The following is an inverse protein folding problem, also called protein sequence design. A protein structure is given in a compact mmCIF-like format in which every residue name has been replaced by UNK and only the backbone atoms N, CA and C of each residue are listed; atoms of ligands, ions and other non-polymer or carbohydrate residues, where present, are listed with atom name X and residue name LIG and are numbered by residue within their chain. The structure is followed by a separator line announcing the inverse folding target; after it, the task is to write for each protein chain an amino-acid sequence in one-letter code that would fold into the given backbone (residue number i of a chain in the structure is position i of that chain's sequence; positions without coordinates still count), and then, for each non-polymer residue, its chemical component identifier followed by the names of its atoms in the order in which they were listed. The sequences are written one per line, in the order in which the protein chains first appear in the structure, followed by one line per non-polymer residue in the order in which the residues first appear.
data_IF_914426292158
#
_entry.id   IF_914426292158
#
_cell.length_a   1.000
_cell.length_b   1.000
_cell.length_c   1.000
_cell.angle_alpha   90.00
_cell.angle_beta   90.00
_cell.angle_gamma   90.00
#
_symmetry.space_group_name_H-M   'P 1'
#
loop_
_entity.id
_entity.type
_entity.pdbx_description
1 polymer ?
#
# COMPACT_ATOMS: atom_id res chain seq x y z
N UNK A 1 7.16 11.75 -5.43
CA UNK A 1 5.97 11.04 -4.76
C UNK A 1 6.00 10.37 -3.59
N UNK A 2 4.87 10.14 -3.04
CA UNK A 2 5.07 9.69 -1.19
C UNK A 2 5.36 8.31 -1.37
N UNK A 3 6.08 8.44 -0.27
CA UNK A 3 6.43 6.17 -0.28
C UNK A 3 5.88 5.37 1.12
N UNK A 4 6.24 6.08 2.69
CA UNK A 4 5.67 5.85 3.51
C UNK A 4 6.56 6.91 4.77
N UNK A 5 5.48 6.88 6.08
CA UNK A 5 5.43 7.56 6.93
C UNK A 5 5.94 6.24 8.22
N UNK A 6 7.11 6.18 8.80
CA UNK A 6 7.18 5.11 10.07
C UNK A 6 6.86 6.60 10.92
N UNK A 7 6.67 7.20 11.07
CA UNK A 7 6.33 8.46 12.29
C UNK A 7 4.44 8.05 13.00
N UNK A 8 4.95 8.32 14.23
CA UNK A 8 3.28 8.36 14.66
C UNK A 8 2.65 9.91 15.07
N UNK A 9 3.23 10.62 14.40
CA UNK A 9 3.03 12.38 14.82
C UNK A 9 2.66 12.30 13.05
N UNK A 10 1.46 13.75 12.99
CA UNK A 10 0.99 14.25 12.20
C UNK A 10 1.47 15.05 11.03
N UNK A 11 2.61 14.96 10.60
CA UNK A 11 3.80 15.51 10.16
C UNK A 11 3.31 16.06 8.82
N UNK A 12 3.97 17.42 8.61
CA UNK A 12 3.35 17.98 7.63
C UNK A 12 4.76 17.81 6.87
N UNK A 13 4.69 17.89 5.40
CA UNK A 13 5.97 17.79 3.98
C UNK A 13 5.80 18.69 3.33
N UNK A 14 6.79 19.51 3.16
CA UNK A 14 6.93 20.93 1.80
C UNK A 14 8.55 20.87 1.57
N UNK A 15 8.80 21.87 0.16
CA UNK A 15 9.90 22.15 -0.15
C UNK A 15 9.93 24.25 -0.12
N UNK A 16 11.27 24.42 0.03
CA UNK A 16 11.33 25.66 -0.84
C UNK A 16 12.69 26.02 -1.39
N UNK A 17 12.66 27.13 -1.85
CA UNK A 17 13.36 27.48 -3.23
C UNK A 17 13.98 28.31 -2.66
N UNK A 18 16.12 28.28 -2.80
CA UNK A 18 16.61 29.70 -2.59
C UNK A 18 17.67 29.47 -3.99
N UNK A 19 18.43 30.43 -4.23
CA UNK A 19 19.88 30.23 -5.07
C UNK A 19 20.81 29.43 -4.37
N UNK A 20 20.79 28.44 -6.05
CA UNK A 20 21.93 27.72 -5.86
C UNK A 20 23.54 27.70 -5.62
N UNK A 21 24.00 28.87 -5.34
CA UNK A 21 24.91 28.84 -5.10
C UNK A 21 25.30 29.88 -3.69
N UNK A 22 24.05 29.93 -2.92
CA UNK A 22 23.50 30.59 -1.49
C UNK A 22 23.46 29.50 -0.68
N UNK A 23 23.95 29.83 1.02
CA UNK A 23 23.13 29.33 1.58
C UNK A 23 21.79 29.49 2.09
N UNK A 24 20.79 28.89 2.39
CA UNK A 24 19.10 28.83 2.32
C UNK A 24 19.05 29.85 4.53
N UNK A 25 18.31 31.29 4.20
CA UNK A 25 17.79 31.86 5.16
C UNK A 25 16.50 31.44 5.54
N UNK A 26 16.15 31.22 6.90
CA UNK A 26 15.12 31.32 7.30
C UNK A 26 13.92 32.26 6.98
N UNK A 27 14.07 33.39 6.84
CA UNK A 27 13.76 34.94 7.22
C UNK A 27 13.58 34.81 4.98
N UNK A 28 14.29 34.47 4.32
CA UNK A 28 14.39 34.40 3.15
C UNK A 28 13.48 33.20 1.85
N UNK A 29 13.35 32.15 3.27
CA UNK A 29 12.44 31.49 2.13
C UNK A 29 11.40 31.00 2.22
N UNK A 30 10.60 31.03 0.87
CA UNK A 30 9.21 30.67 1.27
C UNK A 30 9.21 29.16 1.36
N UNK A 31 8.34 28.91 2.60
CA UNK A 31 7.96 27.27 2.38
C UNK A 31 6.41 27.13 2.00
N UNK A 32 6.43 25.80 1.44
CA UNK A 32 5.53 25.26 0.40
C UNK A 32 5.02 24.38 0.80
N UNK A 33 3.65 23.90 1.16
CA UNK A 33 3.14 22.53 1.74
C UNK A 33 3.00 21.50 0.15
N UNK A 34 3.58 20.46 0.36
CA UNK A 34 3.53 19.45 -0.52
C UNK A 34 2.17 18.54 -0.10
N UNK A 35 2.71 17.99 1.04
CA UNK A 35 2.00 17.03 1.37
C UNK A 35 1.25 17.24 3.23
N UNK A 36 0.20 17.90 3.42
CA UNK A 36 -0.34 18.47 4.56
C UNK A 36 -0.48 17.57 5.60
N UNK A 37 -0.27 16.66 5.56
CA UNK A 37 -0.68 15.22 6.22
C UNK A 37 -0.20 13.90 6.09
N UNK A 38 0.99 13.61 6.59
CA UNK A 38 1.57 12.18 5.76
C UNK A 38 1.27 10.62 6.85
N UNK A 39 0.48 11.29 7.80
CA UNK A 39 -0.10 10.09 8.67
C UNK A 39 -1.43 9.66 8.68
N UNK A 40 -1.00 8.08 8.33
CA UNK A 40 -3.04 7.59 7.53
C UNK A 40 -3.91 6.96 8.76
N UNK A 41 -3.68 7.86 9.43
CA UNK A 41 -4.96 7.77 10.74
C UNK A 41 -5.89 8.77 10.52
N UNK A 42 -5.50 10.04 10.02
CA UNK A 42 -6.74 10.94 10.04
C UNK A 42 -7.02 12.12 8.81
N UNK A 43 -7.57 13.02 8.95
CA UNK A 43 -8.25 13.84 7.51
C UNK A 43 -7.11 14.09 6.96
N UNK A 44 -7.30 14.49 5.48
CA UNK A 44 -6.52 14.69 4.70
C UNK A 44 -5.34 13.95 4.56
N UNK A 45 -5.08 13.12 5.15
CA UNK A 45 -3.94 11.76 4.83
C UNK A 45 -3.80 11.74 3.52
N UNK A 46 -2.61 11.31 3.44
CA UNK A 46 -2.09 10.82 1.83
C UNK A 46 -1.34 9.42 1.74
N UNK A 47 -1.73 8.46 0.73
CA UNK A 47 -1.38 7.08 1.09
C UNK A 47 0.13 7.08 -0.22
N UNK A 48 0.72 5.58 0.51
CA UNK A 48 1.54 5.55 -0.52
C UNK A 48 1.26 5.61 -2.25
N UNK A 49 2.33 6.56 -2.85
CA UNK A 49 1.88 6.66 -4.45
C UNK A 49 1.14 7.88 -4.36
N UNK A 50 0.73 8.79 -3.75
CA UNK A 50 0.35 9.93 -4.14
C UNK A 50 1.28 10.77 -4.88
N UNK A 51 1.08 11.55 -5.79
CA UNK A 51 1.72 12.50 -6.25
C UNK A 51 1.66 13.92 -5.92
N UNK A 52 2.39 14.44 -5.81
CA UNK A 52 2.04 16.09 -5.91
C UNK A 52 3.29 16.77 -7.02
N UNK A 53 2.92 17.38 -7.71
CA UNK A 53 3.70 17.90 -9.01
C UNK A 53 3.97 19.65 -8.01
N UNK A 54 6.05 19.78 -8.19
CA UNK A 54 6.09 20.80 -6.75
C UNK A 54 6.41 22.00 -8.34
N UNK A 55 5.65 23.35 -7.94
CA UNK A 55 5.47 24.51 -8.58
C UNK A 55 6.45 25.28 -8.02
N UNK A 56 7.10 26.29 -8.73
CA UNK A 56 8.02 27.48 -8.46
C UNK A 56 6.94 28.32 -8.54
N UNK A 57 7.43 29.05 -7.06
CA UNK A 57 6.88 30.56 -6.79
C UNK A 57 7.54 31.39 -6.78
N UNK A 58 7.34 32.63 -8.08
CA UNK A 58 7.97 33.53 -8.30
C UNK A 58 7.79 35.07 -7.35
N UNK A 59 7.22 34.55 -6.59
CA UNK A 59 6.94 35.85 -5.48
C UNK A 59 4.90 36.44 -5.75
N UNK A 60 4.19 35.95 -6.98
CA UNK A 60 3.02 36.47 -7.69
C UNK A 60 2.56 35.07 -7.41
N UNK A 61 2.75 33.85 -8.13
CA UNK A 61 1.84 32.87 -9.17
C UNK A 61 2.49 31.60 -8.94
N UNK A 62 2.30 30.57 -8.94
CA UNK A 62 3.37 29.10 -9.42
C UNK A 62 3.77 29.47 -10.85
N UNK A 63 4.44 29.06 -10.82
CA UNK A 63 4.95 28.57 -12.45
C UNK A 63 5.34 26.98 -12.66
N UNK A 64 4.80 25.83 -13.49
CA UNK A 64 5.33 24.81 -13.64
C UNK A 64 6.27 24.49 -14.19
N UNK A 65 7.24 25.66 -14.54
CA UNK A 65 8.79 25.45 -14.04
C UNK A 65 9.64 25.87 -13.42
N UNK A 66 10.88 25.29 -12.68
CA UNK A 66 11.77 26.21 -11.72
C UNK A 66 12.90 26.67 -12.92
N UNK A 67 13.34 28.09 -12.71
CA UNK A 67 14.14 28.41 -13.30
C UNK A 67 15.94 28.07 -13.46
N UNK A 68 16.63 28.33 -14.26
CA UNK A 68 18.18 27.92 -13.76
C UNK A 68 18.54 28.56 -12.97
N UNK A 69 19.37 27.84 -11.94
CA UNK A 69 20.04 28.51 -10.57
C UNK A 69 18.99 28.63 -9.34
N UNK A 70 17.79 28.01 -9.15
CA UNK A 70 17.16 27.33 -8.62
C UNK A 70 17.39 26.52 -7.63
N UNK A 71 17.77 26.30 -6.67
CA UNK A 71 18.32 25.03 -5.47
C UNK A 71 16.62 24.86 -5.07
N UNK A 72 16.35 23.19 -4.75
CA UNK A 72 15.00 23.25 -4.00
C UNK A 72 15.57 22.19 -2.23
N UNK A 73 15.42 22.67 -1.30
CA UNK A 73 15.55 22.66 -0.31
C UNK A 73 13.83 21.60 0.30
N UNK A 74 13.63 20.54 1.08
CA UNK A 74 12.52 20.20 1.96
C UNK A 74 12.74 20.53 3.32
N UNK A 75 11.29 20.13 3.30
CA UNK A 75 11.58 20.43 5.16
C UNK A 75 9.91 19.58 5.68
N UNK A 76 10.11 19.29 6.94
CA UNK A 76 8.97 18.38 7.86
C UNK A 76 8.96 18.98 8.71
N UNK A 77 7.71 19.48 8.97
CA UNK A 77 7.28 19.70 11.11
C UNK A 77 6.32 19.00 11.31
N UNK A 78 6.88 18.41 12.58
CA UNK A 78 6.52 17.45 13.27
C UNK A 78 5.10 17.72 13.76
N UNK A 79 3.91 16.75 13.41
CA UNK A 79 2.55 17.15 14.11
C UNK A 79 2.08 18.75 13.68
N UNK A 80 2.43 18.99 12.45
CA UNK A 80 2.04 20.46 12.01
C UNK A 80 0.35 20.32 11.26
N UNK A 81 -0.41 19.20 11.26
CA UNK A 81 -1.09 19.15 11.09
C UNK A 81 -2.52 18.87 12.12
N UNK A 82 -3.37 19.65 11.97
CA UNK A 82 -4.66 19.92 13.02
C UNK A 82 -6.07 19.31 12.58
N UNK A 83 -6.20 17.96 13.19
CA UNK A 83 -7.68 17.50 12.37
C UNK A 83 -8.82 18.09 12.81
N UNK A 84 -8.78 19.81 14.21
CA UNK A 84 -9.86 19.98 15.03
C UNK A 84 -10.54 21.11 13.83
N UNK A 85 -9.92 21.68 12.72
CA UNK A 85 -10.29 22.47 11.99
C UNK A 85 -9.04 22.09 10.68
N UNK A 86 -8.63 21.00 10.34
CA UNK A 86 -8.19 21.10 8.93
C UNK A 86 -6.64 21.97 8.66
N UNK A 87 -6.33 22.78 9.76
CA UNK A 87 -5.27 23.46 9.23
C UNK A 87 -3.80 22.89 9.90
N UNK A 88 -2.85 23.77 9.22
CA UNK A 88 -1.74 23.65 9.35
C UNK A 88 -1.42 24.62 10.33
N UNK A 89 -0.47 24.11 11.57
CA UNK A 89 0.29 24.55 12.74
C UNK A 89 1.27 25.33 12.25
N UNK A 90 1.72 26.77 13.22
CA UNK A 90 3.06 27.38 12.62
C UNK A 90 3.84 26.53 13.31
N UNK A 91 4.86 26.87 12.20
CA UNK A 91 6.43 26.18 12.55
C UNK A 91 6.68 26.58 13.97
N UNK A 92 7.22 25.72 14.52
CA UNK A 92 7.82 25.89 15.87
C UNK A 92 9.40 25.76 15.75
N UNK A 93 10.04 27.09 15.96
CA UNK A 93 11.63 26.79 16.34
C UNK A 93 12.51 26.38 17.08
N UNK A 94 13.76 26.35 16.83
CA UNK A 94 14.92 26.43 18.34
C UNK A 94 15.10 24.73 18.18
N UNK A 95 15.17 23.99 19.72
CA UNK A 95 15.04 22.49 19.88
C UNK A 95 14.20 21.77 20.26
N UNK A 96 12.98 22.55 19.83
CA UNK A 96 11.82 21.91 20.73
C UNK A 96 11.86 20.54 19.51
N UNK A 97 11.07 19.24 20.33
CA UNK A 97 11.04 18.30 19.41
C UNK A 97 9.69 18.18 18.09
N UNK A 98 9.16 19.51 18.27
CA UNK A 98 7.91 19.46 17.18
C UNK A 98 8.73 20.67 15.91
N UNK A 99 10.21 21.16 16.17
CA UNK A 99 10.45 21.96 15.51
C UNK A 99 10.61 21.30 14.09
N UNK A 100 10.33 22.46 13.30
CA UNK A 100 10.89 21.98 12.01
C UNK A 100 12.08 21.74 11.25
N UNK A 101 11.83 20.48 10.59
CA UNK A 101 13.33 20.08 10.40
C UNK A 101 13.74 19.89 8.59
N UNK A 102 14.43 20.27 8.64
CA UNK A 102 14.64 20.83 6.93
C UNK A 102 15.94 20.10 6.65
N UNK A 103 16.27 19.94 5.19
CA UNK A 103 16.96 19.44 4.28
C UNK A 103 18.24 20.03 4.17
N UNK A 104 18.43 21.44 4.21
CA UNK A 104 19.41 22.32 4.40
C UNK A 104 19.84 22.20 5.96
N UNK A 105 21.06 21.68 6.72
CA UNK A 105 21.43 21.78 8.27
C UNK A 105 21.57 22.84 8.60
N UNK A 106 21.75 23.97 7.81
CA UNK A 106 22.58 25.30 8.58
C UNK A 106 20.75 25.80 8.89
N UNK A 107 20.02 25.59 8.44
CA UNK A 107 18.43 25.75 8.67
C UNK A 107 17.83 24.87 10.38
N UNK A 108 18.16 23.72 10.75
CA UNK A 108 18.37 23.19 11.49
C UNK A 108 18.88 23.71 12.91
N UNK A 109 18.59 23.02 14.21
CA UNK A 109 19.23 23.45 15.33
C UNK A 109 20.62 22.84 15.88
N UNK A 110 21.78 23.36 15.82
CA UNK A 110 23.17 23.54 15.72
C UNK A 110 23.60 23.20 14.25
N UNK A 111 23.15 22.64 13.23
CA UNK A 111 23.73 22.28 11.96
C UNK A 111 23.18 21.37 12.03
N UNK A 112 22.14 20.44 12.68
CA UNK A 112 22.13 18.96 12.68
C UNK A 112 21.29 18.45 11.29
N UNK A 113 21.93 17.00 11.10
CA UNK A 113 21.18 16.38 9.74
C UNK A 113 20.24 16.02 9.82
N UNK A 114 19.19 16.08 9.44
CA UNK A 114 17.73 16.06 9.70
C UNK A 114 16.98 14.74 8.54
N UNK A 115 17.98 15.07 7.70
CA UNK A 115 17.55 14.33 5.95
C UNK A 115 18.59 13.90 5.51
N UNK A 116 17.95 12.51 5.03
CA UNK A 116 19.00 11.74 4.14
C UNK A 116 18.74 11.32 2.28
N UNK A 117 19.44 11.81 1.77
CA UNK A 117 18.67 11.87 0.06
C UNK A 117 19.93 10.72 -0.18
N UNK A 118 19.20 9.33 -1.30
CA UNK A 118 19.62 8.90 -1.60
C UNK A 118 19.61 8.39 -3.12
N UNK A 119 20.80 8.99 -4.03
CA UNK A 119 20.49 8.65 -5.50
C UNK A 119 20.25 7.25 -5.98
N UNK A 120 19.06 6.68 -7.08
CA UNK A 120 19.40 6.20 -7.61
C UNK A 120 20.32 6.20 -8.75
N UNK A 121 21.53 5.34 -8.31
CA UNK A 121 22.69 5.09 -8.82
C UNK A 121 22.62 5.25 -10.62
N UNK A 122 21.54 4.67 -11.41
CA UNK A 122 21.03 4.26 -12.31
C UNK A 122 20.06 4.90 -13.84
N UNK A 123 18.81 5.24 -13.09
CA UNK A 123 18.05 6.19 -13.15
C UNK A 123 18.31 7.86 -13.15
N UNK A 124 19.49 7.86 -12.22
CA UNK A 124 20.10 9.70 -12.02
C UNK A 124 18.74 10.63 -11.85
N UNK A 125 17.50 10.22 -12.17
CA UNK A 125 15.96 11.15 -11.94
C UNK A 125 15.32 11.00 -10.85
N UNK A 126 15.68 9.55 -10.61
CA UNK A 126 14.77 9.89 -8.99
C UNK A 126 16.04 10.04 -7.74
N UNK A 127 15.48 10.90 -7.21
CA UNK A 127 16.03 11.19 -5.36
C UNK A 127 15.20 10.46 -4.63
N UNK A 128 15.63 9.51 -3.68
CA UNK A 128 14.89 9.28 -2.34
C UNK A 128 15.46 10.31 -1.34
N UNK A 129 14.41 10.29 -0.87
CA UNK A 129 14.50 11.30 0.64
C UNK A 129 13.82 11.04 1.61
N UNK A 130 14.57 11.10 2.77
CA UNK A 130 14.05 10.31 4.16
C UNK A 130 14.31 11.49 5.09
N UNK A 131 13.11 11.62 5.72
CA UNK A 131 13.23 12.88 6.99
C UNK A 131 13.14 12.00 8.54
N UNK A 132 14.13 12.09 9.43
CA UNK A 132 14.45 11.97 10.82
C UNK A 132 12.96 13.57 11.82
N UNK A 133 12.10 12.81 12.37
CA UNK A 133 11.24 13.71 13.00
C UNK A 133 11.83 14.10 14.25
N UNK A 134 12.08 12.93 15.41
CA UNK A 134 12.30 12.58 16.68
C UNK A 134 14.18 12.12 16.70
N UNK A 135 14.98 11.45 17.26
CA UNK A 135 16.16 11.39 17.79
C UNK A 135 16.80 10.24 17.69
N UNK A 136 16.04 9.04 16.69
CA UNK A 136 16.75 7.84 16.63
C UNK A 136 17.52 7.54 15.47
N UNK A 137 17.62 8.97 15.05
CA UNK A 137 18.25 8.16 13.92
C UNK A 137 17.94 7.48 12.74
N UNK A 138 16.63 7.00 12.96
CA UNK A 138 15.65 6.26 11.73
C UNK A 138 14.89 7.60 10.73
N UNK A 139 15.89 7.38 9.42
CA UNK A 139 15.29 8.23 8.36
C UNK A 139 14.11 8.15 7.95
N UNK A 140 13.47 7.60 8.31
CA UNK A 140 11.51 6.25 7.90
C UNK A 140 10.55 7.32 8.18
N UNK A 141 10.81 8.33 9.18
CA UNK A 141 9.30 8.87 9.44
C UNK A 141 8.77 9.87 8.49
N UNK A 142 9.08 9.78 7.31
CA UNK A 142 9.07 10.68 6.28
C UNK A 142 9.60 10.24 5.14
N UNK A 143 8.98 9.39 3.96
CA UNK A 143 9.88 8.90 2.82
C UNK A 143 8.91 9.03 1.95
N UNK A 144 9.68 10.24 0.59
CA UNK A 144 9.89 10.26 -0.72
C UNK A 144 10.55 10.24 -1.93
N UNK A 145 10.11 9.91 -3.03
CA UNK A 145 11.29 10.02 -3.66
C UNK A 145 10.72 11.71 -4.83
N UNK A 146 11.45 11.93 -5.28
CA UNK A 146 11.43 13.22 -6.67
C UNK A 146 11.88 12.02 -8.24
N UNK A 147 10.93 12.54 -8.38
CA UNK A 147 10.39 12.13 -10.18
C UNK A 147 11.25 13.57 -10.83
N UNK A 148 12.66 13.66 -12.00
CA UNK A 148 12.95 14.37 -12.04
C UNK A 148 13.22 14.63 -13.71
N UNK A 149 12.22 15.40 -14.25
CA UNK A 149 12.43 15.20 -15.49
C UNK A 149 13.45 15.56 -16.44
N UNK A 150 14.65 16.36 -15.74
CA UNK A 150 15.78 17.59 -16.20
C UNK A 150 16.95 16.47 -15.09
N UNK A 151 17.84 15.14 -16.16
CA UNK A 151 18.57 14.42 -15.24
C UNK A 151 20.27 15.48 -14.83
N UNK A 152 20.41 16.73 -15.19
CA UNK A 152 21.56 16.91 -15.17
C UNK A 152 21.41 18.13 -13.98
N UNK A 153 19.70 18.37 -13.55
CA UNK A 153 18.91 19.24 -12.79
C UNK A 153 20.08 18.51 -11.08
N UNK A 154 20.02 17.08 -11.18
CA UNK A 154 20.38 16.40 -9.68
C UNK A 154 22.03 16.72 -9.92
N UNK A 155 22.99 17.24 -8.44
CA UNK A 155 24.48 17.32 -8.57
C UNK A 155 24.92 16.11 -7.90
N UNK A 156 25.02 14.99 -8.59
CA UNK A 156 25.27 13.65 -7.96
C UNK A 156 26.39 13.71 -6.98
N UNK A 157 27.63 14.44 -7.13
CA UNK A 157 28.87 14.52 -6.28
C UNK A 157 27.94 14.90 -5.21
N UNK A 158 27.16 14.96 -4.45
CA UNK A 158 26.70 15.50 -3.30
C UNK A 158 26.20 14.67 -2.76
N UNK A 159 25.12 13.35 -3.57
CA UNK A 159 24.33 12.66 -2.76
C UNK A 159 24.50 11.11 -3.24
N UNK A 160 24.86 10.22 -2.24
CA UNK A 160 25.25 8.85 -2.14
C UNK A 160 24.36 7.76 -3.18
N UNK A 161 24.80 7.42 -3.43
CA UNK A 161 23.90 5.91 -4.20
C UNK A 161 23.29 5.01 -3.29
N UNK A 162 22.30 4.70 -2.96
CA UNK A 162 21.49 3.67 -2.93
C UNK A 162 21.81 2.14 -2.95
N UNK A 163 22.26 1.90 -1.35
CA UNK A 163 22.99 0.21 -1.50
C UNK A 163 22.31 -0.50 -2.57
N UNK A 164 23.24 -1.36 -3.17
CA UNK A 164 22.71 -2.29 -4.32
C UNK A 164 22.08 -3.55 -4.05
N UNK A 165 21.79 -3.51 -2.87
CA UNK A 165 21.36 -5.67 -2.92
C UNK A 165 19.43 -5.23 -3.03
N UNK A 166 19.04 -4.36 -3.36
CA UNK A 166 17.33 -4.58 -4.06
C UNK A 166 17.06 -3.62 -4.43
N UNK A 167 18.09 -2.64 -5.05
CA UNK A 167 17.90 -1.39 -5.63
C UNK A 167 17.03 -1.66 -7.20
N UNK A 168 15.93 -1.08 -7.42
CA UNK A 168 15.28 -1.37 -8.90
C UNK A 168 16.97 -0.92 -9.38
N UNK A 169 16.83 -1.66 -11.30
CA UNK A 169 17.43 -1.32 -11.81
C UNK A 169 17.16 0.35 -12.29
N UNK A 170 17.71 0.56 -13.45
CA UNK A 170 18.08 2.04 -13.90
C UNK A 170 16.30 2.27 -14.36
N UNK A 171 15.99 1.28 -14.79
CA UNK A 171 14.59 1.54 -15.82
C UNK A 171 13.45 1.18 -14.88
N UNK A 172 13.69 0.72 -13.64
CA UNK A 172 12.62 0.06 -12.89
C UNK A 172 11.96 1.38 -11.80
N UNK A 173 10.38 1.95 -12.17
CA UNK A 173 9.85 2.68 -11.48
C UNK A 173 9.31 1.44 -10.19
N UNK A 174 9.47 1.32 -9.02
CA UNK A 174 9.03 0.60 -7.74
C UNK A 174 7.41 1.22 -7.19
N UNK A 175 6.42 0.66 -7.18
CA UNK A 175 5.44 0.73 -6.44
C UNK A 175 4.86 -0.61 -5.26
N UNK A 176 4.59 0.20 -3.98
CA UNK A 176 4.27 -0.83 -3.07
C UNK A 176 3.14 -0.18 -2.86
N UNK A 177 2.26 -1.64 -2.07
CA UNK A 177 1.20 -1.46 -1.78
C UNK A 177 0.81 -1.97 -0.81
N UNK A 178 -0.01 -2.09 0.27
CA UNK A 178 -0.09 -2.90 1.62
C UNK A 178 -1.55 -2.80 1.82
N UNK A 179 -2.24 -3.82 2.51
CA UNK A 179 -3.54 -3.87 3.58
C UNK A 179 -3.64 -5.28 4.09
N UNK A 180 -4.79 -4.89 4.61
CA UNK A 180 -5.57 -6.16 5.38
C UNK A 180 -6.63 -6.93 4.23
N UNK A 181 -6.85 -8.19 4.01
CA UNK A 181 -8.31 -9.12 3.72
C UNK A 181 -8.50 -9.78 4.98
N UNK A 182 -10.10 -9.47 5.01
CA UNK A 182 -10.82 -10.67 5.69
C UNK A 182 -12.06 -10.89 5.20
N UNK A 183 -11.96 -12.70 5.87
CA UNK A 183 -12.85 -13.59 4.35
C UNK A 183 -13.89 -14.04 6.03
N UNK A 184 -15.17 -13.87 5.54
CA UNK A 184 -16.03 -15.40 6.11
C UNK A 184 -15.86 -16.81 5.31
N UNK A 185 -16.17 -17.64 5.99
CA UNK A 185 -15.50 -19.10 5.69
C UNK A 185 -16.77 -19.97 5.33
N UNK A 186 -17.87 -19.41 5.53
CA UNK A 186 -19.15 -20.04 5.65
C UNK A 186 -19.97 -19.94 4.27
N UNK A 187 -19.78 -19.23 3.35
CA UNK A 187 -20.08 -18.94 1.98
C UNK A 187 -20.64 -20.04 1.53
N UNK A 188 -22.26 -20.16 1.04
CA UNK A 188 -22.77 -19.36 0.87
C UNK A 188 -23.58 -19.05 1.29
N UNK A 189 -23.50 -18.99 3.40
CA UNK A 189 -23.97 -18.82 4.24
C UNK A 189 -23.15 -17.74 4.56
N UNK A 190 -23.94 -16.95 5.07
CA UNK A 190 -23.88 -15.61 5.97
C UNK A 190 -22.70 -15.78 7.47
N UNK A 191 -22.86 -16.82 7.96
CA UNK A 191 -22.24 -17.16 9.43
C UNK A 191 -22.87 -16.26 10.54
N UNK A 192 -21.42 -15.94 11.02
CA UNK A 192 -21.91 -15.15 12.09
C UNK A 192 -21.35 -13.74 11.95
N UNK A 193 -20.58 -13.43 10.64
CA UNK A 193 -20.91 -12.00 9.83
C UNK A 193 -19.93 -11.46 10.87
N UNK A 194 -18.61 -11.80 11.56
CA UNK A 194 -17.33 -11.05 12.64
C UNK A 194 -16.17 -10.48 11.68
N UNK A 195 -16.32 -11.13 10.66
CA UNK A 195 -15.26 -10.85 9.44
C UNK A 195 -13.88 -11.32 10.06
N UNK A 196 -13.85 -12.59 10.69
CA UNK A 196 -12.68 -12.70 11.73
C UNK A 196 -12.28 -14.20 11.20
N UNK A 197 -12.85 -14.77 10.47
CA UNK A 197 -12.55 -16.41 10.36
C UNK A 197 -11.17 -16.18 9.75
N UNK A 198 -10.77 -15.69 8.38
CA UNK A 198 -9.69 -15.85 7.59
C UNK A 198 -9.27 -14.11 7.54
N UNK A 199 -7.97 -14.02 8.53
CA UNK A 199 -7.17 -12.59 8.05
C UNK A 199 -6.06 -12.51 7.79
N UNK A 200 -5.21 -12.19 7.02
CA UNK A 200 -3.98 -11.71 6.10
C UNK A 200 -3.87 -10.27 5.72
N UNK A 201 -2.61 -9.81 6.51
CA UNK A 201 -1.40 -8.90 5.98
C UNK A 201 -0.98 -8.94 4.34
N UNK A 202 -1.55 -8.38 3.20
CA UNK A 202 -0.66 -8.15 2.36
C UNK A 202 0.19 -7.13 2.24
N UNK A 203 1.73 -7.39 1.64
CA UNK A 203 2.46 -5.96 1.08
C UNK A 203 2.70 -6.96 -0.40
N UNK A 204 2.29 -5.71 -1.52
CA UNK A 204 2.77 -6.26 -2.72
C UNK A 204 4.04 -4.98 -3.38
N UNK A 205 5.04 -5.45 -4.19
CA UNK A 205 6.05 -4.54 -4.86
C UNK A 205 5.99 -5.00 -5.77
N UNK A 206 5.50 -3.82 -6.82
CA UNK A 206 5.49 -3.81 -8.20
C UNK A 206 7.22 -3.04 -9.42
N UNK A 207 7.81 -3.70 -9.62
CA UNK A 207 8.78 -3.52 -10.31
C UNK A 207 8.40 -3.05 -11.86
N UNK A 208 8.57 -2.03 -12.33
CA UNK A 208 8.05 -1.60 -13.93
C UNK A 208 9.51 -0.64 -14.56
N UNK A 209 9.26 -1.02 -15.98
CA UNK A 209 10.01 -0.41 -16.98
C UNK A 209 10.06 1.37 -16.97
N UNK A 210 10.46 2.30 -16.77
CA UNK A 210 9.63 3.74 -16.78
C UNK A 210 9.94 4.05 -18.13
N UNK A 211 10.31 3.58 -19.24
CA UNK A 211 9.72 4.08 -20.38
C UNK A 211 8.75 3.49 -21.06
N UNK A 212 8.05 2.39 -20.72
CA UNK A 212 7.69 1.68 -21.10
C UNK A 212 5.99 0.82 -20.36
N UNK A 213 6.38 0.89 -18.95
CA UNK A 213 5.16 0.87 -17.84
C UNK A 213 4.86 -0.53 -18.12
N UNK A 214 5.92 -1.20 -18.18
CA UNK A 214 5.92 -2.88 -18.24
C UNK A 214 6.40 -3.30 -17.21
N UNK A 215 5.60 -4.13 -16.21
CA UNK A 215 5.91 -5.11 -15.15
C UNK A 215 7.22 -5.89 -15.24
N UNK A 216 8.27 -5.96 -14.47
CA UNK A 216 9.31 -6.65 -14.66
C UNK A 216 9.39 -7.67 -13.88
N UNK A 217 8.94 -7.15 -12.56
CA UNK A 217 9.06 -8.39 -11.70
C UNK A 217 8.16 -7.83 -10.67
N UNK A 218 7.10 -8.65 -9.96
CA UNK A 218 6.54 -8.63 -8.95
C UNK A 218 7.06 -9.23 -7.51
N UNK A 219 7.08 -8.52 -6.41
CA UNK A 219 7.34 -9.50 -4.72
C UNK A 219 6.09 -8.80 -4.10
N UNK A 220 5.03 -10.50 -3.37
CA UNK A 220 4.13 -10.34 -2.68
C UNK A 220 4.53 -10.83 -1.47
N UNK A 221 4.21 -10.33 -0.34
CA UNK A 221 4.27 -11.03 0.57
C UNK A 221 2.89 -11.23 1.95
N UNK A 222 2.58 -12.10 2.27
CA UNK A 222 1.12 -12.48 2.65
C UNK A 222 1.46 -13.08 4.00
N UNK A 223 0.83 -12.24 4.88
CA UNK A 223 1.00 -12.67 6.46
C UNK A 223 -0.69 -13.35 7.32
N UNK A 224 -0.33 -14.75 7.16
CA UNK A 224 -1.91 -15.11 7.86
C UNK A 224 -1.64 -14.40 9.61
N UNK A 225 -2.97 -13.78 9.69
CA UNK A 225 -2.81 -12.69 11.53
C UNK A 225 -3.51 -13.60 12.33
N UNK A 226 -4.99 -14.15 11.66
CA UNK A 226 -5.81 -14.45 12.65
C UNK A 226 -6.84 -15.81 11.82
N UNK A 227 -7.00 -16.66 12.51
CA UNK A 227 -8.18 -17.80 12.22
C UNK A 227 -8.93 -17.71 13.34
N UNK A 228 -10.30 -17.12 13.31
CA UNK A 228 -11.79 -17.32 13.91
C UNK A 228 -12.13 -18.79 13.96
N UNK A 229 -12.34 -19.04 12.14
CA UNK A 229 -12.76 -20.33 11.60
C UNK A 229 -12.81 -21.74 12.36
N UNK A 230 -13.50 -22.83 12.21
CA UNK A 230 -13.00 -24.28 12.42
C UNK A 230 -12.64 -24.54 11.58
N UNK A 231 -12.63 -24.12 10.03
CA UNK A 231 -12.35 -24.97 9.00
C UNK A 231 -11.08 -24.56 8.56
N UNK A 232 -10.51 -25.92 7.75
CA UNK A 232 -9.45 -25.69 7.13
C UNK A 232 -9.11 -24.92 6.34
N UNK A 233 -8.92 -23.61 5.71
CA UNK A 233 -9.19 -22.42 5.01
C UNK A 233 -7.70 -22.59 4.21
N UNK A 234 -7.87 -22.73 2.82
CA UNK A 234 -6.46 -22.19 2.08
C UNK A 234 -6.28 -20.61 1.69
N UNK A 235 -5.42 -20.17 1.26
CA UNK A 235 -5.33 -19.03 0.58
C UNK A 235 -4.98 -19.18 -0.78
N UNK A 236 -5.33 -18.18 -1.60
CA UNK A 236 -4.62 -17.99 -2.88
C UNK A 236 -5.26 -16.36 -3.82
N UNK A 237 -4.67 -16.75 -4.53
CA UNK A 237 -4.57 -15.51 -5.78
C UNK A 237 -4.44 -15.55 -7.47
N UNK A 238 -5.20 -14.96 -8.15
CA UNK A 238 -5.00 -15.16 -9.59
C UNK A 238 -4.45 -13.58 -9.91
N UNK A 239 -3.79 -13.61 -11.38
CA UNK A 239 -3.18 -12.99 -11.94
C UNK A 239 -4.32 -12.54 -12.88
N UNK A 240 -5.51 -11.92 -12.74
CA UNK A 240 -6.54 -11.89 -13.94
C UNK A 240 -5.93 -10.89 -14.63
N UNK A 241 -6.53 -10.90 -15.93
CA UNK A 241 -5.96 -9.84 -17.40
C UNK A 241 -4.44 -9.67 -17.42
N UNK A 242 -3.81 -11.21 -17.10
CA UNK A 242 -2.65 -11.55 -17.66
C UNK A 242 -2.79 -13.38 -18.01
N UNK A 243 -1.61 -13.82 -19.02
CA UNK A 243 -2.01 -15.20 -19.41
C UNK A 243 -0.49 -15.96 -18.29
N UNK A 244 -0.47 -17.05 -18.65
CA UNK A 244 0.89 -17.78 -18.70
C UNK A 244 1.99 -17.14 -19.14
N UNK A 245 2.13 -17.20 -20.57
CA UNK A 245 2.75 -16.62 -21.00
C UNK A 245 3.51 -15.56 -21.21
N UNK A 246 2.65 -14.53 -20.44
CA UNK A 246 3.16 -13.42 -19.38
C UNK A 246 4.10 -13.53 -18.19
N UNK A 247 3.95 -14.65 -17.61
CA UNK A 247 4.74 -15.48 -16.60
C UNK A 247 5.92 -15.91 -16.79
N UNK A 248 7.56 -15.79 -16.42
CA UNK A 248 8.46 -15.90 -16.69
C UNK A 248 8.48 -17.55 -15.43
N UNK A 249 8.56 -17.08 -14.13
CA UNK A 249 8.54 -18.10 -13.12
C UNK A 249 8.01 -17.00 -12.21
N UNK A 250 7.60 -17.87 -11.08
CA UNK A 250 7.04 -17.88 -9.91
C UNK A 250 7.84 -18.28 -8.96
N UNK A 251 8.37 -17.81 -7.26
CA UNK A 251 9.00 -18.22 -6.65
C UNK A 251 8.25 -18.23 -5.33
N UNK A 252 7.99 -19.15 -4.44
CA UNK A 252 7.04 -19.38 -3.64
C UNK A 252 7.89 -19.03 -2.17
N UNK A 253 8.56 -18.77 -1.25
CA UNK A 253 9.10 -18.95 0.05
C UNK A 253 8.31 -18.97 1.29
N UNK A 254 8.03 -19.86 2.40
CA UNK A 254 6.76 -19.83 3.21
C UNK A 254 7.18 -21.06 4.09
N UNK A 255 6.54 -21.33 4.66
CA UNK A 255 6.34 -22.34 6.12
C UNK A 255 6.08 -23.87 5.56
N UNK A 256 5.05 -23.62 4.24
CA UNK A 256 4.35 -24.77 3.59
C UNK A 256 4.16 -24.41 2.67
N UNK A 257 3.88 -26.03 1.81
CA UNK A 257 3.15 -25.48 0.89
C UNK A 257 1.96 -26.27 0.13
N UNK A 258 0.98 -25.23 -0.38
CA UNK A 258 0.04 -25.87 -0.96
C UNK A 258 0.18 -27.64 -1.86
N UNK A 259 -1.04 -28.15 -1.45
CA UNK A 259 -0.62 -29.25 -2.33
C UNK A 259 -1.26 -29.01 -3.70
N UNK A 260 -2.18 -27.99 -3.72
CA UNK A 260 -3.20 -28.05 -5.14
C UNK A 260 -1.82 -27.11 -6.57
N UNK A 261 -0.74 -26.72 -5.70
CA UNK A 261 0.18 -26.37 -6.97
C UNK A 261 1.18 -27.12 -7.62
N UNK A 262 1.49 -27.07 -8.71
CA UNK A 262 2.24 -27.78 -9.81
C UNK A 262 3.72 -27.41 -9.22
N UNK A 263 4.44 -28.37 -9.84
CA UNK A 263 6.51 -27.42 -9.39
C UNK A 263 7.08 -26.23 -10.65
N UNK A 264 5.88 -25.99 -10.99
CA UNK A 264 5.57 -24.33 -11.26
C UNK A 264 5.40 -23.05 -10.48
N UNK A 265 4.82 -23.58 -9.82
CA UNK A 265 4.09 -22.83 -8.29
C UNK A 265 2.84 -22.26 -8.76
N UNK A 266 1.87 -22.99 -9.68
CA UNK A 266 1.10 -22.70 -10.15
C UNK A 266 -0.61 -23.72 -10.15
N UNK A 267 -1.51 -23.22 -9.85
CA UNK A 267 -2.26 -24.31 -9.62
C UNK A 267 -3.07 -24.28 -11.37
N UNK A 268 -2.55 -25.89 -11.77
CA UNK A 268 -3.21 -26.35 -12.95
C UNK A 268 -4.97 -26.32 -13.83
N UNK A 269 -5.03 -26.06 -14.69
CA UNK A 269 -6.56 -25.86 -14.92
C UNK A 269 -7.13 -24.31 -15.14
N UNK A 270 -6.21 -23.69 -14.89
CA UNK A 270 -6.75 -22.34 -14.52
C UNK A 270 -6.64 -21.34 -15.64
N UNK A 271 -7.71 -20.53 -16.23
CA UNK A 271 -7.72 -19.71 -17.06
C UNK A 271 -6.30 -18.29 -17.18
N UNK A 272 -6.17 -18.17 -15.97
CA UNK A 272 -5.21 -17.04 -15.48
C UNK A 272 -4.30 -17.81 -14.37
N UNK A 273 -3.00 -17.37 -14.31
CA UNK A 273 -1.82 -17.72 -13.47
C UNK A 273 -2.55 -17.70 -11.59
N UNK A 274 -2.65 -18.93 -11.48
CA UNK A 274 -3.09 -18.83 -10.02
C UNK A 274 -2.36 -19.26 -8.97
N UNK A 275 -2.33 -18.49 -8.15
CA UNK A 275 -0.79 -18.96 -7.02
C UNK A 275 -1.74 -19.65 -5.87
N UNK A 276 -1.65 -20.59 -4.90
CA UNK A 276 -2.03 -20.84 -3.56
C UNK A 276 -0.55 -21.12 -2.81
N UNK A 277 -1.06 -20.41 -1.42
CA UNK A 277 0.25 -20.41 -0.67
C UNK A 277 0.00 -21.39 0.20
N UNK A 278 -1.23 -21.39 0.95
CA UNK A 278 -1.08 -22.85 2.01
C UNK A 278 -2.58 -22.97 1.81
N UNK A 279 -2.85 -24.76 2.50
CA UNK A 279 -4.04 -25.31 2.62
C UNK A 279 -4.81 -24.58 3.77
N UNK A 280 -4.24 -24.70 5.20
CA UNK A 280 -4.50 -24.47 6.07
C UNK A 280 -4.04 -23.10 6.93
N UNK A 281 -4.59 -22.49 7.15
CA UNK A 281 -4.19 -21.27 7.67
C UNK A 281 -3.82 -21.34 9.23
N UNK A 282 -4.39 -22.41 10.27
CA UNK A 282 -4.50 -22.66 11.37
C UNK A 282 -2.43 -23.09 11.71
N UNK A 283 -1.72 -23.63 10.87
CA UNK A 283 -0.62 -24.37 10.48
C UNK A 283 -0.05 -23.03 10.46
N UNK A 284 -0.26 -21.93 9.83
CA UNK A 284 0.51 -20.82 9.35
C UNK A 284 0.25 -19.63 9.25
N UNK A 285 -0.29 -18.99 10.83
CA UNK A 285 -0.25 -17.93 11.49
C UNK A 285 0.65 -17.55 11.59
N UNK A 286 0.78 -15.90 11.77
CA UNK A 286 2.35 -15.33 12.22
C UNK A 286 3.27 -15.30 11.20
N UNK A 287 3.35 -16.10 10.35
CA UNK A 287 4.35 -16.74 9.16
C UNK A 287 4.17 -15.95 7.97
N UNK A 288 5.16 -15.47 7.66
CA UNK A 288 5.29 -14.62 6.20
C UNK A 288 5.57 -15.50 5.04
N UNK A 289 4.66 -15.41 3.82
CA UNK A 289 5.09 -16.16 2.56
C UNK A 289 5.78 -15.08 1.67
N UNK A 290 6.71 -15.48 0.86
CA UNK A 290 7.31 -14.25 0.17
C UNK A 290 6.53 -15.15 -1.63
N UNK A 291 6.00 -14.08 -2.31
CA UNK A 291 6.14 -14.91 -3.90
C UNK A 291 7.10 -13.88 -4.48
N UNK A 292 8.02 -14.27 -5.42
CA UNK A 292 8.31 -13.31 -6.64
C UNK A 292 8.23 -14.00 -7.92
N UNK A 293 7.25 -12.80 -8.69
CA UNK A 293 7.06 -13.35 -9.92
C UNK A 293 7.62 -12.48 -10.76
N UNK A 294 8.39 -13.29 -12.21
CA UNK A 294 9.06 -12.97 -12.82
C UNK A 294 8.60 -12.62 -14.15
N UNK A 295 7.77 -11.43 -14.55
CA UNK A 295 7.02 -11.36 -15.70
C UNK A 295 7.91 -10.66 -17.28
N UNK A 296 7.18 -11.68 -18.05
CA UNK A 296 7.55 -11.69 -19.27
C UNK A 296 7.44 -10.13 -20.21
N UNK A 297 6.29 -9.85 -20.31
CA UNK A 297 5.50 -8.80 -20.82
C UNK A 297 4.28 -8.51 -20.41
N UNK A 298 3.97 -7.31 -19.18
CA UNK A 298 3.10 -7.36 -19.14
C UNK A 298 2.28 -5.78 -18.71
N UNK A 299 1.67 -5.03 -19.01
CA UNK A 299 1.29 -3.57 -18.92
C UNK A 299 1.10 -3.57 -17.08
N UNK A 300 1.58 -2.37 -16.72
CA UNK A 300 1.22 -2.21 -15.43
C UNK A 300 -0.57 -2.50 -14.70
N UNK A 301 -0.66 -1.16 -15.95
CA UNK A 301 -2.17 -1.04 -15.25
C UNK A 301 -3.02 -2.45 -15.46
N UNK A 302 -2.58 -3.20 -15.89
CA UNK A 302 -3.36 -4.58 -15.89
C UNK A 302 -3.51 -5.67 -14.41
N UNK A 303 -2.80 -5.44 -13.75
CA UNK A 303 -1.81 -6.07 -12.31
C UNK A 303 -1.39 -4.96 -11.63
N UNK A 304 -3.36 -4.97 -10.61
CA UNK A 304 -3.45 -3.62 -9.71
C UNK A 304 -3.32 -4.76 -8.01
N UNK A 305 -2.74 -4.68 -7.22
CA UNK A 305 -2.53 -5.10 -5.96
C UNK A 305 -4.03 -5.37 -5.44
N UNK A 306 -4.76 -6.04 -4.35
CA UNK A 306 -4.54 -7.67 -4.21
C UNK A 306 -4.56 -8.59 -5.65
N UNK A 307 -4.96 -8.31 -6.51
CA UNK A 307 -5.35 -8.65 -7.68
C UNK A 307 -6.97 -9.44 -7.23
N UNK A 308 -6.69 -10.92 -7.80
CA UNK A 308 -7.81 -11.66 -7.54
C UNK A 308 -7.80 -12.67 -6.15
N UNK A 309 -7.76 -11.94 -4.70
CA UNK A 309 -7.31 -12.71 -3.60
C UNK A 309 -8.09 -13.61 -3.32
N UNK A 310 -8.10 -14.70 -2.65
CA UNK A 310 -9.54 -15.95 -2.18
C UNK A 310 -8.98 -16.81 -1.15
N UNK A 311 -10.00 -17.49 -0.58
CA UNK A 311 -9.81 -18.36 0.24
C UNK A 311 -10.48 -19.59 -0.27
N UNK A 312 -9.60 -20.39 0.14
CA UNK A 312 -10.34 -21.97 -0.08
C UNK A 312 -11.17 -22.59 0.93
N UNK A 313 -12.53 -22.36 1.40
CA UNK A 313 -13.14 -22.95 2.62
C UNK A 313 -13.00 -24.43 2.80
N UNK A 314 -12.88 -25.29 3.81
CA UNK A 314 -12.35 -26.24 3.98
C UNK A 314 -11.68 -27.20 3.15
N UNK A 315 -10.38 -26.93 2.47
CA UNK A 315 -9.57 -27.78 1.79
C UNK A 315 -9.74 -29.02 2.05
N UNK A 316 -9.83 -29.70 3.49
CA UNK A 316 -9.90 -31.15 3.77
C UNK A 316 -11.30 -32.01 2.84
N UNK A 317 -12.09 -31.27 2.58
CA UNK A 317 -13.11 -31.39 1.64
C UNK A 317 -13.42 -31.32 0.45
N UNK A 318 -12.42 -30.34 -0.30
CA UNK A 318 -11.73 -30.43 -1.68
C UNK A 318 -11.39 -29.36 -2.19
N UNK A 319 -11.51 -28.90 -3.89
CA UNK A 319 -11.84 -27.46 -4.09
C UNK A 319 -12.61 -27.19 -4.95
N UNK A 320 -13.12 -26.27 -4.61
CA UNK A 320 -14.13 -25.56 -5.21
C UNK A 320 -14.59 -24.61 -4.48
N UNK A 321 -15.23 -24.64 -2.83
CA UNK A 321 -15.41 -23.80 -2.47
C UNK A 321 -14.52 -22.60 -2.18
N UNK A 322 -15.05 -21.08 -3.25
CA UNK A 322 -14.37 -19.79 -3.09
C UNK A 322 -14.64 -19.07 -2.39
N UNK A 323 -14.18 -18.39 -1.38
CA UNK A 323 -14.27 -16.96 -1.13
C UNK A 323 -13.64 -15.68 -1.58
N UNK A 324 -14.19 -14.73 -3.06
CA UNK A 324 -13.19 -13.36 -3.02
C UNK A 324 -14.20 -12.57 -2.26
N UNK A 325 -13.15 -11.44 -2.89
CA UNK A 325 -13.67 -10.17 -2.97
C UNK A 325 -15.35 -9.79 -3.90
N UNK A 326 -16.12 -8.81 -3.24
CA UNK A 326 -17.08 -8.15 -3.90
C UNK A 326 -17.13 -8.28 -5.84
N UNK A 327 -17.51 -8.75 -6.35
CA UNK A 327 -17.29 -8.37 -7.60
C UNK A 327 -16.17 -8.88 -8.39
N UNK A 328 -15.36 -9.52 -7.51
CA UNK A 328 -14.09 -10.23 -8.09
C UNK A 328 -14.14 -12.01 -8.47
N UNK A 329 -14.60 -12.04 -9.88
CA UNK A 329 -15.00 -13.45 -10.42
C UNK A 329 -14.29 -14.04 -9.68
N UNK A 330 -15.08 -15.71 -9.81
CA UNK A 330 -14.35 -16.70 -9.04
C UNK A 330 -13.01 -17.53 -10.22
N UNK A 331 -12.54 -18.66 -9.48
CA UNK A 331 -11.39 -19.11 -10.50
C UNK A 331 -12.13 -20.58 -11.25
N UNK A 332 -11.35 -21.19 -12.31
CA UNK A 332 -12.00 -21.95 -13.01
C UNK A 332 -12.63 -22.96 -12.07
N UNK A 333 -12.08 -23.69 -10.79
CA UNK A 333 -12.36 -24.32 -10.04
C UNK A 333 -13.36 -24.34 -8.98
N UNK A 334 -13.95 -23.38 -8.96
CA UNK A 334 -15.06 -22.90 -8.04
C UNK A 334 -16.59 -23.47 -8.89
N UNK A 335 -16.88 -24.36 -7.21
CA UNK A 335 -18.12 -25.15 -7.48
C UNK A 335 -19.30 -23.69 -7.90
N UNK A 336 -19.65 -23.84 -8.99
CA UNK A 336 -20.85 -23.11 -9.36
C UNK A 336 -22.24 -23.00 -9.04
N UNK A 337 -22.13 -24.70 -8.32
CA UNK A 337 -23.73 -24.72 -7.96
C UNK A 337 -23.78 -23.96 -6.46
N UNK A 338 -23.03 -23.52 -6.06
CA UNK A 338 -22.97 -22.29 -4.94
C UNK A 338 -23.67 -21.94 -5.05
N UNK A 339 -23.80 -20.78 -6.53
CA UNK A 339 -24.37 -19.41 -6.59
C UNK A 339 -25.54 -18.97 -6.67
N UNK A 340 -26.00 -18.26 -5.48
CA UNK A 340 -27.61 -18.23 -5.71
C UNK A 340 -28.27 -18.89 -4.69
N UNK A 341 -27.42 -19.47 -3.67
CA UNK A 341 -27.78 -20.65 -2.77
C UNK A 341 -27.54 -20.23 -1.21
N UNK A 342 -28.42 -20.47 -0.08
CA UNK A 342 -28.54 -19.53 1.25
C UNK A 342 -28.70 -18.31 1.45
N UNK A 343 -27.70 -17.66 1.82
CA UNK A 343 -27.71 -16.30 1.85
C UNK A 343 -27.07 -15.18 0.70
N UNK A 344 -26.21 -16.61 -0.66
CA UNK A 344 -25.34 -15.66 -1.51
C UNK A 344 -26.61 -15.02 -2.74
N UNK A 345 -26.77 -13.76 -2.75
CA UNK A 345 -27.23 -12.94 -3.55
C UNK A 345 -26.29 -12.94 -5.13
N UNK A 346 -25.53 -13.42 -5.83
CA UNK A 346 -24.63 -13.50 -6.23
C UNK A 346 -25.10 -13.85 -7.98
N UNK A 347 -24.82 -13.19 -8.82
CA UNK A 347 -25.27 -13.33 -10.05
C UNK A 347 -24.45 -13.12 -11.51
N UNK A 348 -23.71 -14.06 -11.52
CA UNK A 348 -22.53 -14.41 -12.31
C UNK A 348 -22.88 -13.79 -13.68
N UNK A 349 -23.86 -13.91 -14.36
CA UNK A 349 -24.48 -13.16 -15.56
C UNK A 349 -24.39 -11.80 -15.37
N UNK A 350 -24.29 -11.76 -14.79
CA UNK A 350 -23.99 -9.88 -14.32
C UNK A 350 -23.01 -9.66 -13.55
N UNK A 351 -22.12 -10.50 -13.32
CA UNK A 351 -20.76 -9.88 -13.23
C UNK A 351 -20.99 -9.54 -11.22
N UNK A 352 -21.82 -10.11 -10.55
CA UNK A 352 -22.22 -9.73 -9.40
C UNK A 352 -21.52 -10.78 -8.59
N UNK A 353 -20.35 -11.00 -7.55
CA UNK A 353 -20.35 -12.36 -7.24
C UNK A 353 -20.34 -11.99 -5.57
N UNK A 354 -20.11 -12.52 -4.69
CA UNK A 354 -19.82 -12.74 -2.99
C UNK A 354 -20.52 -11.57 -2.36
N UNK A 355 -21.76 -11.57 -3.07
CA UNK A 355 -23.26 -10.50 -2.25
C UNK A 355 -23.91 -11.43 -1.28
N UNK A 356 -24.08 -10.76 -0.53
CA UNK A 356 -25.43 -11.52 0.12
C UNK A 356 -26.56 -10.97 -0.12
N UNK A 357 -27.96 -11.21 0.84
CA UNK A 357 -28.91 -10.88 0.71
C UNK A 357 -29.42 -9.54 1.08
N UNK A 358 -28.90 -9.48 1.44
CA UNK A 358 -28.72 -7.62 2.56
C UNK A 358 -27.42 -7.07 1.71
N UNK A 359 -27.16 -7.17 0.55
CA UNK A 359 -26.12 -6.19 -0.30
C UNK A 359 -24.64 -6.07 0.46
N UNK A 360 -24.16 -7.30 1.35
CA UNK A 360 -23.44 -7.19 2.26
C UNK A 360 -22.19 -7.91 1.84
N UNK A 361 -21.10 -7.47 1.81
CA UNK A 361 -19.91 -8.63 1.41
C UNK A 361 -19.42 -9.92 1.95
N UNK A 362 -18.78 -11.03 1.43
CA UNK A 362 -18.64 -12.17 2.38
C UNK A 362 -16.92 -12.00 2.54
N UNK A 363 -16.27 -10.90 2.17
CA UNK A 363 -14.88 -10.72 2.33
C UNK A 363 -14.78 -9.21 1.68
N UNK A 364 -13.62 -8.80 2.57
CA UNK A 364 -13.60 -7.03 2.56
C UNK A 364 -11.96 -6.52 2.20
N UNK A 365 -11.02 -5.96 1.53
CA UNK A 365 -10.31 -5.42 1.20
C UNK A 365 -9.86 -3.60 2.20
N UNK A 366 -9.24 -3.99 3.26
CA UNK A 366 -8.96 -2.37 3.86
C UNK A 366 -7.68 -2.35 2.95
N UNK A 367 -7.13 -1.28 1.83
CA UNK A 367 -5.93 -0.59 1.58
C UNK A 367 -5.52 -0.03 2.51
N UNK A 368 -3.80 -0.28 2.51
CA UNK A 368 -3.26 0.69 3.60
C UNK A 368 -3.37 0.70 4.47
N UNK A 369 -4.46 -0.29 5.10
CA UNK A 369 -4.65 -0.21 6.58
C UNK A 369 -3.49 -2.10 7.16
N UNK A 370 -2.16 -2.27 7.88
CA UNK A 370 -1.81 -3.54 9.02
C UNK A 370 -2.81 -3.27 10.22
N UNK A 371 -2.56 -4.58 10.53
CA UNK A 371 -3.05 -4.10 12.47
C UNK A 371 -4.62 -4.42 12.44
N UNK A 372 -5.37 -4.52 11.53
CA UNK A 372 -7.08 -4.09 11.64
C UNK A 372 -7.23 -4.93 12.67
N UNK A 373 -7.96 -3.94 13.67
CA UNK A 373 -8.00 -4.82 15.31
C UNK A 373 -9.37 -5.91 15.04
N UNK A 374 -9.18 -6.70 15.01
CA UNK A 374 -10.31 -8.25 15.04
C UNK A 374 -11.30 -8.20 15.39
N UNK A 375 -12.42 -8.11 14.84
CA UNK A 375 -13.75 -8.56 15.93
C UNK A 375 -14.06 -9.30 16.46
N UNK A 376 -14.92 -9.46 17.92
CA UNK A 376 -14.62 -10.58 19.01
C UNK A 376 -15.60 -11.80 18.14
N UNK A 377 -15.10 -12.46 18.16
CA UNK A 377 -16.38 -13.86 18.08
C UNK A 377 -17.43 -13.69 17.79
N UNK A 378 -18.26 -14.17 17.38
CA UNK A 378 -19.50 -14.08 17.00
C UNK A 378 -20.26 -12.44 17.52
N UNK A 379 -19.20 -11.62 16.77
CA UNK A 379 -19.83 -9.76 17.02
C UNK A 379 -19.81 -9.89 15.80
N UNK A 380 -20.79 -9.58 15.46
CA UNK A 380 -21.38 -8.99 13.87
C UNK A 380 -20.63 -7.92 13.49
N UNK A 381 -19.76 -8.37 12.14
CA UNK A 381 -18.97 -6.52 12.10
C UNK A 381 -19.53 -4.97 12.62
N UNK A 382 -20.90 -5.46 11.87
CA UNK A 382 -21.93 -3.92 12.02
C UNK A 382 -22.20 -4.15 13.20
N UNK A 383 -22.19 -4.58 14.12
CA UNK A 383 -21.82 -4.40 15.22
C UNK A 383 -20.78 -3.34 16.54
N UNK A 384 -19.57 -4.74 15.67
CA UNK A 384 -18.16 -3.99 16.36
C UNK A 384 -17.64 -2.63 15.59
N UNK A 385 -17.90 -2.34 14.27
CA UNK A 385 -17.95 -1.30 13.50
C UNK A 385 -19.39 -0.75 13.12
N UNK A 386 -19.91 0.05 13.50
CA UNK A 386 -21.47 0.74 13.30
C UNK A 386 -21.29 1.05 12.12
N UNK A 387 -19.85 2.01 11.52
CA UNK A 387 -19.65 2.56 10.35
C UNK A 387 -20.04 2.02 8.82
N UNK A 388 -19.69 0.25 9.17
CA UNK A 388 -19.05 -0.45 7.90
C UNK A 388 -20.38 -0.55 7.15
N UNK A 389 -21.60 -0.46 8.07
CA UNK A 389 -22.87 -0.66 6.64
C UNK A 389 -23.08 0.22 5.90
N UNK A 390 -22.87 1.25 6.41
CA UNK A 390 -23.01 2.55 5.38
C UNK A 390 -21.69 2.92 4.40
N UNK A 391 -20.65 2.31 4.98
CA UNK A 391 -19.54 1.98 4.12
C UNK A 391 -19.62 1.31 2.66
N UNK A 392 -20.83 -0.19 3.43
CA UNK A 392 -20.95 -1.06 2.20
C UNK A 392 -22.03 -0.21 1.35
N UNK A 393 -23.49 0.24 1.41
CA UNK A 393 -24.10 0.81 1.06
C UNK A 393 -23.97 1.91 0.26
N UNK A 394 -22.94 3.18 0.68
CA UNK A 394 -22.45 3.73 -0.26
C UNK A 394 -21.20 3.23 -1.32
N UNK A 395 -21.38 2.07 -1.10
CA UNK A 395 -20.16 1.58 -1.92
C UNK A 395 -18.81 2.87 -1.57
N UNK A 396 -18.01 2.66 -0.83
CA UNK A 396 -17.09 3.29 -0.28
C UNK A 396 -17.04 4.81 0.02
N UNK A 397 -18.13 5.41 -0.68
CA UNK A 397 -18.14 6.64 -0.43
C UNK A 397 -18.38 7.30 0.63
N UNK A 398 -19.42 7.08 1.81
CA UNK A 398 -19.27 7.33 3.11
C UNK A 398 -18.25 6.52 4.43
N UNK A 399 -18.03 7.12 5.49
CA UNK A 399 -17.52 6.30 6.94
C UNK A 399 -16.38 5.92 6.18
N UNK A 400 -15.14 6.26 5.92
CA UNK A 400 -14.35 5.77 4.94
C UNK A 400 -13.46 5.40 6.27
N UNK A 401 -13.26 5.78 6.97
CA UNK A 401 -12.34 5.51 8.27
C UNK A 401 -13.21 4.67 9.08
N UNK A 402 -14.43 3.78 8.81
CA UNK A 402 -15.20 2.96 9.88
C UNK A 402 -14.26 1.92 10.49
N UNK A 403 -13.42 1.58 9.82
CA UNK A 403 -12.69 0.44 10.65
C UNK A 403 -11.67 1.12 11.90
N UNK A 404 -11.52 2.77 12.10
CA UNK A 404 -10.88 3.12 13.26
C UNK A 404 -11.93 3.37 14.37
N UNK A 405 -12.99 2.80 14.24
CA UNK A 405 -14.23 3.57 15.02
C UNK A 405 -14.99 1.74 15.75
N UNK A 406 -14.02 1.12 16.48
CA UNK A 406 -14.70 -0.27 16.88
C UNK A 406 -15.46 0.52 18.28
N UNK A 407 -16.40 -0.46 18.18
CA UNK A 407 -16.92 -0.09 19.68
C UNK A 407 -16.27 -1.51 20.45
N UNK A 408 -16.15 -0.74 21.85
CA UNK A 408 -15.52 -2.00 23.19
C UNK A 408 -16.29 -2.83 23.48
#
# INVERSE_FOLDING_TARGET
VFVNSGAGYKNVVGYYTYPKNETPEENKITKIIAFPNITRTDQASIFSRDQVELKYWDGTQFQDEFPAGVAIGFFLQPNGFSNNNGTIENPVKGNAWNATKYSSPNLNYQGEKRTIALLDAISTQMVTIGFEDGKDNNFSDATFYLDIAQKDAVEKNTIPDLPDENAPTPDDNVQTTFGTLTYEDKWPEEGDYDMNDVMIDYESTIYKTLETNKITKIIDKFTPRHNGGIYNNGFGYQLTNITYTDVKSITIEGPERSTFIGNDNMESGQTYPTVLLFDNIKNVIGKTYTVTIEIANADYNKLIPPYNPFIICSTDQGRGKEVHLVNYPPTDKADNNLWSTGEDASQPEHNLFYVSNDNMPFAIHLPDVKDFPVPAEKVRITTAYPGFAEWVRSSGAQNKDWYLHKNE
#
